data_IF_506331832416
#
_entry.id   IF_506331832416
#
_cell.length_a   1.000
_cell.length_b   1.000
_cell.length_c   1.000
_cell.angle_alpha   90.00
_cell.angle_beta   90.00
_cell.angle_gamma   90.00
#
_symmetry.space_group_name_H-M   'P 1'
#
loop_
_entity.id
_entity.type
_entity.pdbx_description
1 polymer ?
#
# COMPACT_ATOMS: atom_id res chain seq x y z
N UNK A 1 -8.15 -1.05 -8.27
CA UNK A 1 -7.81 -2.45 -8.31
C UNK A 1 -9.47 -3.26 -8.35
N UNK A 2 -9.40 -4.95 -8.38
CA UNK A 2 -10.93 -5.19 -8.57
C UNK A 2 -11.44 -5.35 -6.88
N UNK A 3 -12.80 -4.84 -6.80
CA UNK A 3 -13.57 -4.78 -5.90
C UNK A 3 -13.73 -5.80 -4.57
N UNK A 4 -13.49 -6.87 -5.17
CA UNK A 4 -12.98 -7.92 -3.79
C UNK A 4 -11.58 -7.85 -3.17
N UNK A 5 -11.04 -7.66 -3.70
CA UNK A 5 -9.45 -7.26 -3.28
C UNK A 5 -9.39 -6.27 -2.39
N UNK A 6 -9.90 -5.20 -3.43
CA UNK A 6 -10.44 -4.03 -2.19
C UNK A 6 -11.40 -4.29 -0.59
N UNK A 7 -12.33 -5.03 -0.55
CA UNK A 7 -12.84 -5.22 0.20
C UNK A 7 -12.44 -5.96 1.29
N UNK A 8 -11.15 -7.06 0.70
CA UNK A 8 -10.77 -8.06 1.18
C UNK A 8 -9.53 -7.27 2.25
N UNK A 9 -8.85 -6.55 1.32
CA UNK A 9 -7.95 -5.32 2.48
C UNK A 9 -8.98 -4.62 3.59
N UNK A 10 -9.67 -4.24 3.25
CA UNK A 10 -10.77 -3.49 4.24
C UNK A 10 -11.06 -4.21 5.24
N UNK A 11 -11.32 -5.44 5.11
CA UNK A 11 -12.10 -6.56 6.33
C UNK A 11 -11.33 -7.19 6.73
N UNK A 12 -9.36 -7.35 6.27
CA UNK A 12 -8.48 -7.69 6.86
C UNK A 12 -7.36 -6.98 7.93
N UNK A 13 -7.96 -5.44 7.38
CA UNK A 13 -7.45 -4.36 8.10
C UNK A 13 -8.43 -3.55 8.09
N UNK A 14 -9.39 -3.21 9.20
CA UNK A 14 -9.91 -2.04 9.21
C UNK A 14 -9.30 -1.24 10.08
N UNK A 15 -8.46 -1.02 11.06
CA UNK A 15 -7.68 -0.37 11.44
C UNK A 15 -7.04 0.42 10.83
N UNK A 16 -6.25 0.19 9.18
CA UNK A 16 -6.02 1.18 8.44
C UNK A 16 -7.07 1.47 7.57
N UNK A 17 -8.15 1.06 7.35
CA UNK A 17 -8.82 0.98 6.36
C UNK A 17 -10.21 1.80 6.55
N UNK A 18 -10.71 1.31 7.29
CA UNK A 18 -12.41 1.55 8.27
C UNK A 18 -12.89 3.74 7.69
N UNK A 19 -11.83 4.25 7.61
CA UNK A 19 -12.31 5.56 7.52
C UNK A 19 -12.51 6.01 6.07
N UNK A 20 -11.95 5.23 4.91
CA UNK A 20 -11.73 5.36 3.46
C UNK A 20 -13.03 5.11 3.00
N UNK A 21 -14.02 5.75 3.03
CA UNK A 21 -14.99 5.66 2.53
C UNK A 21 -15.52 5.71 1.16
N UNK A 22 -14.70 6.43 0.52
CA UNK A 22 -14.98 6.70 -1.17
C UNK A 22 -14.19 7.10 -2.37
N UNK A 23 -12.78 6.42 -2.22
CA UNK A 23 -11.81 6.44 -3.32
C UNK A 23 -10.77 5.13 -2.85
N UNK A 24 -11.05 3.94 -3.28
CA UNK A 24 -10.15 2.55 -3.21
C UNK A 24 -9.15 2.55 -4.42
N UNK A 25 -7.95 2.76 -4.17
CA UNK A 25 -6.80 2.47 -4.69
C UNK A 25 -6.91 2.60 -6.46
N UNK A 26 -6.42 3.60 -6.91
CA UNK A 26 -6.21 3.90 -7.83
C UNK A 26 -4.56 3.09 -8.63
N UNK A 27 -4.98 2.03 -8.15
CA UNK A 27 -3.88 1.39 -8.53
C UNK A 27 -4.77 -0.28 -9.55
N UNK A 28 -3.95 -1.49 -9.68
CA UNK A 28 -4.52 -2.32 -10.85
C UNK A 28 -3.99 -4.08 -9.46
N UNK A 29 -4.64 -4.82 -10.30
CA UNK A 29 -4.61 -6.05 -9.16
C UNK A 29 -3.22 -6.22 -9.23
N UNK A 30 -2.37 -6.47 -9.80
CA UNK A 30 -0.62 -6.60 -10.00
C UNK A 30 -0.02 -6.24 -8.72
N UNK A 31 -0.32 -4.98 -8.32
CA UNK A 31 0.31 -4.39 -6.88
C UNK A 31 -0.52 -5.01 -5.70
N UNK A 32 -1.51 -5.74 -5.87
CA UNK A 32 -2.06 -6.54 -4.32
C UNK A 32 -1.35 -6.87 -3.64
N UNK A 33 -0.66 -7.91 -3.84
CA UNK A 33 0.27 -8.48 -2.90
C UNK A 33 1.29 -7.21 -2.46
N UNK A 34 1.41 -6.78 -3.43
CA UNK A 34 2.59 -5.65 -2.57
C UNK A 34 2.38 -4.57 -1.28
N UNK A 35 0.70 -4.25 -1.68
CA UNK A 35 -0.40 -3.61 -0.97
C UNK A 35 -0.08 -4.40 0.36
N UNK A 36 -1.00 -5.78 0.42
CA UNK A 36 -1.52 -6.66 1.47
C UNK A 36 0.05 -6.68 2.22
N UNK A 37 1.07 -7.00 1.69
CA UNK A 37 1.88 -6.86 2.58
C UNK A 37 2.68 -5.83 3.40
N UNK A 38 2.28 -4.56 3.10
CA UNK A 38 2.60 -3.58 3.42
C UNK A 38 1.57 -3.28 4.13
N UNK A 39 0.45 -3.29 4.23
CA UNK A 39 -0.66 -3.41 5.18
C UNK A 39 -0.38 -4.30 6.31
N UNK A 40 -0.47 -5.31 6.28
CA UNK A 40 0.25 -6.20 7.04
C UNK A 40 1.72 -5.61 8.19
N UNK A 41 2.76 -5.57 7.39
CA UNK A 41 3.61 -4.84 7.99
C UNK A 41 3.06 -3.74 9.08
N UNK A 42 2.05 -2.55 8.31
CA UNK A 42 1.87 -1.38 8.78
C UNK A 42 0.74 -1.71 10.25
N UNK A 43 0.31 -2.59 10.05
CA UNK A 43 -0.81 -3.06 11.14
C UNK A 43 0.00 -4.03 12.30
N UNK A 44 1.47 -4.51 12.18
CA UNK A 44 2.30 -4.67 13.18
C UNK A 44 2.85 -3.66 13.76
N UNK A 45 3.17 -2.93 12.81
CA UNK A 45 4.40 -1.69 13.82
C UNK A 45 3.05 -0.93 14.53
N UNK A 46 1.96 -0.66 14.13
CA UNK A 46 1.13 -0.13 14.76
C UNK A 46 0.69 -0.88 15.89
N UNK A 47 0.50 -1.98 15.97
CA UNK A 47 0.16 -2.54 16.91
C UNK A 47 1.05 -2.67 18.15
N UNK A 48 2.62 -2.45 17.69
CA UNK A 48 3.72 -2.62 18.63
C UNK A 48 3.76 -1.12 19.10
N UNK A 49 3.06 -0.29 18.99
CA UNK A 49 3.51 1.38 19.35
C UNK A 49 1.92 1.81 19.90
N UNK A 50 2.21 1.94 21.29
CA UNK A 50 1.24 2.26 22.09
C UNK A 50 0.78 3.47 22.22
N UNK A 51 1.98 4.74 21.32
CA UNK A 51 1.82 6.14 20.95
C UNK A 51 0.86 6.19 20.07
N UNK A 52 0.83 5.19 19.07
CA UNK A 52 0.34 5.46 17.58
C UNK A 52 -1.44 5.54 17.65
N UNK A 53 -2.30 4.68 18.48
CA UNK A 53 -3.43 4.53 18.37
C UNK A 53 -4.08 5.86 18.97
N UNK A 54 -4.97 6.56 18.50
CA UNK A 54 -5.53 6.00 17.03
C UNK A 54 -5.47 7.04 15.49
N UNK A 55 -4.36 7.40 15.50
CA UNK A 55 -4.38 8.08 14.19
C UNK A 55 -2.72 7.70 13.13
N UNK A 56 -3.36 7.29 11.97
CA UNK A 56 -2.38 6.36 10.88
C UNK A 56 -1.77 8.20 10.31
N UNK A 57 -2.12 9.24 10.94
CA UNK A 57 -1.67 10.37 10.56
C UNK A 57 -0.49 10.78 11.15
N UNK A 58 -0.27 10.05 12.59
CA UNK A 58 0.93 10.20 13.73
C UNK A 58 1.80 9.24 13.19
N UNK A 59 1.28 8.03 12.83
CA UNK A 59 2.42 7.16 12.37
C UNK A 59 3.41 7.36 11.39
N UNK A 60 2.38 8.03 10.00
CA UNK A 60 3.67 8.60 8.74
C UNK A 60 4.79 9.32 8.97
N UNK A 61 4.99 9.63 10.61
CA UNK A 61 6.54 10.20 11.19
C UNK A 61 7.10 9.25 11.91
N UNK A 62 7.10 8.13 12.19
CA UNK A 62 7.29 6.86 12.09
C UNK A 62 8.73 6.00 11.31
N UNK A 63 9.68 6.57 11.62
CA UNK A 63 10.83 5.97 10.42
C UNK A 63 10.39 4.29 10.07
N UNK A 64 10.01 3.17 10.88
CA UNK A 64 10.04 2.20 10.51
C UNK A 64 8.70 2.29 9.58
N UNK A 65 7.58 2.88 9.89
CA UNK A 65 6.33 3.33 8.85
C UNK A 65 6.80 3.99 7.57
N UNK A 66 7.97 4.54 7.73
CA UNK A 66 8.31 5.42 6.56
C UNK A 66 9.37 4.44 5.41
N UNK A 67 9.78 3.37 6.30
CA UNK A 67 11.05 2.34 5.51
C UNK A 67 9.97 1.43 4.87
N UNK A 68 9.13 1.06 5.66
CA UNK A 68 7.68 0.03 4.90
C UNK A 68 7.39 0.65 3.49
N UNK A 69 6.94 1.75 3.77
CA UNK A 69 6.21 2.61 2.40
C UNK A 69 7.07 2.93 1.57
N UNK A 70 8.70 2.82 1.71
CA UNK A 70 9.67 3.26 0.89
C UNK A 70 9.83 2.25 -0.15
N UNK A 71 10.17 0.59 0.83
CA UNK A 71 10.31 -0.50 0.05
C UNK A 71 9.41 -0.98 -0.76
N UNK A 72 8.37 -0.94 -0.29
CA UNK A 72 6.69 -1.04 -1.12
C UNK A 72 6.28 0.03 -2.41
N UNK A 73 7.30 0.91 -2.46
CA UNK A 73 7.25 1.78 -3.62
C UNK A 73 8.26 1.59 -4.19
N UNK A 74 9.37 0.97 -4.41
CA UNK A 74 10.18 0.79 -4.86
C UNK A 74 10.32 -0.92 -5.40
N UNK A 75 9.10 -1.26 -4.77
CA UNK A 75 8.77 -2.61 -5.28
C UNK A 75 7.81 -2.61 -6.38
N UNK A 76 7.19 -2.04 -6.17
CA UNK A 76 5.55 -1.37 -7.19
C UNK A 76 6.46 -0.35 -8.75
N UNK A 77 7.39 0.02 -8.30
CA UNK A 77 7.85 0.58 -9.58
C UNK A 77 8.77 -0.73 -10.63
N UNK A 78 8.63 -1.43 -10.16
CA UNK A 78 9.55 -2.74 -10.55
C UNK A 78 8.40 -3.81 -10.84
N UNK A 79 7.48 -3.39 -10.64
CA UNK A 79 5.98 -4.50 -10.52
C UNK A 79 4.68 -4.02 -11.96
N UNK A 80 4.61 -4.31 -12.98
CA UNK A 80 3.43 -4.49 -13.39
C UNK A 80 1.92 -4.20 -12.65
N UNK A 81 1.38 -3.15 -12.64
CA UNK A 81 0.23 -2.72 -12.06
C UNK A 81 -1.13 -3.74 -12.46
N UNK A 82 -1.24 -4.03 -13.70
CA UNK A 82 -1.61 -5.40 -14.19
C UNK A 82 -2.10 -6.33 -13.87
N UNK A 83 -0.61 -7.43 -13.98
CA UNK A 83 -0.49 -8.70 -13.80
C UNK A 83 0.52 -8.98 -12.65
N UNK A 84 1.63 -8.26 -11.99
CA UNK A 84 2.48 -8.37 -10.60
C UNK A 84 3.43 -9.41 -11.36
N UNK A 85 3.60 -9.29 -12.65
CA UNK A 85 5.08 -9.58 -13.11
C UNK A 85 6.18 -8.56 -12.89
N UNK A 86 7.55 -8.64 -13.29
CA UNK A 86 8.25 -7.22 -13.94
C UNK A 86 8.04 -6.38 -14.40
N UNK A 87 7.89 -5.24 -13.74
CA UNK A 87 7.24 -4.35 -14.98
C UNK A 87 8.53 -3.06 -15.35
N UNK A 88 8.51 -2.74 -16.22
CA UNK A 88 9.69 -1.42 -16.76
C UNK A 88 9.19 -0.40 -16.15
N UNK A 89 10.21 0.39 -15.59
CA UNK A 89 10.77 1.44 -15.58
C UNK A 89 10.39 2.56 -17.02
N UNK A 90 9.10 3.17 -17.71
CA UNK A 90 9.08 3.66 -18.61
C UNK A 90 9.69 5.36 -18.41
N UNK A 91 11.47 5.50 -18.65
CA UNK A 91 12.01 6.59 -17.98
C UNK A 91 10.85 7.90 -19.55
N UNK A 92 10.20 7.71 -19.91
CA UNK A 92 9.59 8.87 -20.79
C UNK A 92 8.68 9.93 -19.60
N UNK A 93 9.35 10.85 -19.51
CA UNK A 93 8.27 12.02 -18.98
C UNK A 93 7.40 12.56 -17.64
N UNK A 94 7.38 12.48 -17.02
CA UNK A 94 6.39 13.08 -15.71
C UNK A 94 5.21 12.55 -15.53
N UNK A 95 5.10 11.07 -16.22
CA UNK A 95 4.31 10.15 -15.73
C UNK A 95 4.72 8.80 -15.43
N UNK A 96 4.80 8.34 -14.20
CA UNK A 96 5.20 7.22 -13.64
C UNK A 96 4.26 6.43 -14.53
N UNK A 97 3.98 5.44 -15.16
CA UNK A 97 3.56 4.07 -15.55
C UNK A 97 4.58 3.02 -15.79
N UNK A 98 4.06 2.02 -15.09
CA UNK A 98 4.42 0.60 -15.03
C UNK A 98 3.64 -0.40 -16.25
N UNK A 99 4.04 -0.68 -17.00
CA UNK A 99 3.42 -1.51 -17.45
C UNK A 99 3.89 -2.73 -17.50
#
# INVERSE_FOLDING_TARGET
MRKDLEIKLCTDFPELYANLQYKQFECLDGWYDIIYRLSANLADIISNHDDMKPNVYTAVQNDEIYEAIAKASEESLRTCETCGGEGKLLKDSWSWRTI
#
